data_IF_028801754856
#
_entry.id   IF_028801754856
#
_cell.length_a   1.000
_cell.length_b   1.000
_cell.length_c   1.000
_cell.angle_alpha   90.00
_cell.angle_beta   90.00
_cell.angle_gamma   90.00
#
_symmetry.space_group_name_H-M   'P 1'
#
loop_
_entity.id
_entity.type
_entity.pdbx_description
1 polymer ?
#
# COMPACT_ATOMS: atom_id res chain seq x y z
N UNK A 1 18.90 1.13 7.86
CA UNK A 1 17.97 1.45 7.79
C UNK A 1 16.31 0.80 7.89
N UNK A 2 15.37 1.51 7.77
CA UNK A 2 14.15 0.44 7.06
C UNK A 2 13.78 0.77 5.88
N UNK A 3 13.27 0.21 5.10
CA UNK A 3 12.71 0.42 3.40
C UNK A 3 11.64 0.44 3.46
N UNK A 4 10.99 1.32 3.00
CA UNK A 4 9.54 1.34 2.66
C UNK A 4 9.25 2.10 0.78
N UNK A 5 8.33 1.01 0.58
CA UNK A 5 7.42 0.97 -0.58
C UNK A 5 6.65 1.65 -0.32
N UNK A 6 5.80 3.16 -1.24
CA UNK A 6 4.35 3.14 -1.05
C UNK A 6 3.80 3.58 -2.33
N UNK A 7 2.77 2.54 -2.58
CA UNK A 7 2.36 3.10 -4.02
C UNK A 7 1.00 3.87 -3.81
N UNK A 8 0.29 4.88 -4.21
CA UNK A 8 -1.06 5.47 -3.82
C UNK A 8 -1.34 6.05 -5.23
N UNK A 9 -2.25 7.12 -5.14
CA UNK A 9 -2.60 7.90 -6.58
C UNK A 9 -2.55 9.47 -5.85
N UNK A 10 -2.94 9.31 -4.64
CA UNK A 10 -2.29 10.92 -4.03
C UNK A 10 -1.11 10.77 -2.85
N UNK A 11 -0.46 11.13 -3.45
CA UNK A 11 0.88 11.28 -2.78
C UNK A 11 0.92 12.29 -1.63
N UNK A 12 -0.07 13.09 -1.49
CA UNK A 12 0.07 14.14 -0.51
C UNK A 12 0.79 13.96 0.80
N UNK A 13 0.97 13.35 2.17
CA UNK A 13 2.74 13.44 2.94
C UNK A 13 3.08 12.76 2.00
N UNK A 14 3.33 11.61 1.66
CA UNK A 14 4.24 10.57 1.49
C UNK A 14 5.11 11.51 0.67
N UNK A 15 5.00 12.69 -0.40
CA UNK A 15 5.79 13.37 -0.55
C UNK A 15 6.96 14.00 0.11
N UNK A 16 6.53 14.01 1.03
CA UNK A 16 7.63 14.99 2.19
C UNK A 16 8.47 13.68 2.94
N UNK A 17 8.20 12.49 2.70
CA UNK A 17 8.85 11.07 3.04
C UNK A 17 9.89 11.20 1.92
N UNK A 18 9.17 11.38 0.88
CA UNK A 18 10.16 10.81 -0.56
C UNK A 18 11.05 11.60 -0.57
N UNK A 19 11.22 12.87 -0.40
CA UNK A 19 11.94 14.28 -0.33
C UNK A 19 13.31 14.00 0.92
N UNK A 20 12.32 13.40 2.14
CA UNK A 20 13.57 13.43 3.49
C UNK A 20 14.48 12.09 3.27
N UNK A 21 13.89 10.94 2.78
CA UNK A 21 14.24 9.29 2.74
C UNK A 21 14.92 8.64 1.97
N UNK A 22 15.46 9.95 0.46
CA UNK A 22 15.79 9.05 -0.54
C UNK A 22 16.00 7.82 -0.96
N UNK A 23 16.99 7.44 0.31
CA UNK A 23 17.74 6.41 0.43
C UNK A 23 16.83 5.24 0.57
N UNK A 24 15.74 5.21 1.10
CA UNK A 24 15.30 3.93 2.04
C UNK A 24 13.50 4.05 1.83
N UNK A 25 13.20 5.52 1.41
CA UNK A 25 11.86 5.67 0.82
C UNK A 25 11.63 5.46 -0.76
N UNK A 26 11.03 4.50 -1.24
CA UNK A 26 10.55 4.56 -2.60
C UNK A 26 8.76 4.71 -2.87
N UNK A 27 8.56 6.29 -3.01
CA UNK A 27 7.03 6.40 -3.73
C UNK A 27 6.80 6.11 -5.36
N UNK A 28 5.54 5.17 -5.69
CA UNK A 28 5.18 4.92 -6.51
C UNK A 28 3.58 5.58 -6.70
N UNK A 29 3.60 6.83 -7.97
CA UNK A 29 2.58 7.46 -7.89
C UNK A 29 1.86 6.76 -9.13
N UNK A 30 0.43 6.50 -9.00
CA UNK A 30 0.04 5.81 -9.69
C UNK A 30 -1.01 6.94 -10.06
N UNK A 31 -0.75 8.12 -11.21
CA UNK A 31 -1.57 9.38 -11.79
C UNK A 31 -0.88 9.99 -13.04
N UNK A 32 -1.90 10.30 -14.27
CA UNK A 32 -1.86 10.74 -15.17
C UNK A 32 -0.48 12.12 -14.70
N UNK A 33 -1.18 12.50 -13.33
CA UNK A 33 -0.50 14.35 -13.46
C UNK A 33 0.82 14.47 -12.50
N UNK A 34 1.40 12.89 -12.11
CA UNK A 34 2.40 12.88 -11.79
C UNK A 34 3.55 13.77 -12.31
N UNK A 35 3.69 14.24 -13.06
CA UNK A 35 4.65 15.10 -13.30
C UNK A 35 4.85 16.53 -12.97
N UNK A 36 3.57 17.34 -12.08
CA UNK A 36 3.18 18.22 -12.23
C UNK A 36 2.75 18.34 -10.27
N UNK A 37 2.76 16.80 -9.83
CA UNK A 37 2.49 16.64 -8.30
C UNK A 37 4.25 16.88 -8.20
N UNK A 38 4.78 15.90 -8.25
CA UNK A 38 6.50 15.98 -7.57
C UNK A 38 7.46 16.09 -8.53
N UNK A 39 8.71 17.06 -8.49
CA UNK A 39 9.74 16.72 -9.04
C UNK A 39 10.25 15.26 -9.22
N UNK A 40 11.45 15.19 -9.95
CA UNK A 40 12.21 14.04 -10.30
C UNK A 40 12.76 13.52 -9.47
N UNK A 41 12.74 12.76 -8.79
CA UNK A 41 13.59 12.30 -7.84
C UNK A 41 13.83 10.87 -7.68
N UNK A 42 15.46 10.44 -7.47
CA UNK A 42 15.77 8.94 -7.90
C UNK A 42 14.82 8.10 -7.13
N UNK A 43 14.00 7.98 -6.25
CA UNK A 43 13.38 7.04 -5.46
C UNK A 43 11.95 7.67 -5.46
N UNK A 44 11.55 8.42 -6.63
CA UNK A 44 9.90 8.40 -6.64
C UNK A 44 9.62 7.91 -8.28
N UNK A 45 9.00 6.89 -8.52
CA UNK A 45 8.48 6.19 -9.76
C UNK A 45 7.13 6.65 -10.20
N UNK A 46 7.12 7.32 -10.94
CA UNK A 46 5.62 8.14 -11.95
C UNK A 46 5.17 7.38 -12.34
N UNK A 47 4.12 6.77 -12.57
CA UNK A 47 3.42 6.17 -13.38
C UNK A 47 2.09 6.58 -13.78
N UNK A 48 1.43 6.84 -15.35
CA UNK A 48 0.71 7.15 -15.76
C UNK A 48 -1.16 6.86 -15.06
N UNK A 49 -1.01 5.84 -14.32
CA UNK A 49 -2.08 5.32 -13.28
C UNK A 49 -2.25 3.79 -13.10
N UNK A 50 -3.48 2.93 -13.14
CA UNK A 50 -3.49 2.06 -12.85
C UNK A 50 -4.45 0.98 -13.80
N UNK A 51 -4.48 1.77 -15.42
CA UNK A 51 -4.71 0.88 -16.22
C UNK A 51 -4.10 0.16 -17.22
N UNK A 52 -2.99 -0.03 -16.51
CA UNK A 52 -1.54 -0.94 -16.80
C UNK A 52 -0.89 -1.38 -15.89
N UNK A 53 -1.15 -2.56 -15.55
CA UNK A 53 -0.58 -3.38 -13.96
C UNK A 53 1.12 -3.52 -14.65
N UNK A 54 1.10 -3.95 -15.83
CA UNK A 54 2.49 -4.08 -15.95
C UNK A 54 3.40 -3.06 -16.09
N UNK A 55 2.85 -1.96 -16.03
CA UNK A 55 4.12 -0.67 -15.83
C UNK A 55 4.02 -0.23 -14.23
N UNK A 56 3.43 -0.75 -13.54
CA UNK A 56 3.32 -0.51 -12.26
C UNK A 56 4.44 -1.88 -11.96
N UNK A 57 4.55 -3.27 -12.39
CA UNK A 57 5.27 -4.17 -11.77
C UNK A 57 6.52 -3.70 -12.92
N UNK A 58 6.89 -3.21 -13.89
CA UNK A 58 8.23 -2.69 -14.38
C UNK A 58 8.77 -1.48 -13.06
N UNK A 59 8.08 -0.82 -12.50
CA UNK A 59 8.86 0.24 -11.94
C UNK A 59 9.24 -0.56 -10.32
N UNK A 60 8.30 -1.40 -9.78
CA UNK A 60 8.59 -2.26 -8.71
C UNK A 60 9.78 -3.05 -9.30
N UNK A 61 9.62 -3.47 -10.13
CA UNK A 61 11.27 -4.43 -10.71
C UNK A 61 12.18 -3.41 -10.54
N UNK A 62 12.02 -2.29 -10.99
CA UNK A 62 13.21 -1.62 -11.11
C UNK A 62 13.69 -0.93 -9.26
N UNK A 63 12.61 -0.69 -8.66
CA UNK A 63 13.07 -0.10 -7.01
C UNK A 63 13.64 -1.49 -6.66
N UNK A 64 13.21 -2.59 -6.85
CA UNK A 64 13.64 -4.13 -6.41
C UNK A 64 14.92 -3.76 -6.95
N UNK A 65 15.57 -3.79 -7.75
CA UNK A 65 17.31 -3.91 -8.11
C UNK A 65 17.89 -2.81 -7.15
N UNK A 66 17.44 -1.74 -7.13
CA UNK A 66 17.75 -0.35 -6.02
C UNK A 66 17.94 -0.95 -4.54
N UNK A 67 17.08 -2.08 -4.71
CA UNK A 67 17.16 -2.64 -3.03
C UNK A 67 17.69 -3.65 -2.88
N UNK A 68 18.19 -4.35 -3.53
CA UNK A 68 19.24 -5.13 -3.49
C UNK A 68 20.41 -5.16 -3.07
N UNK A 69 21.27 -3.85 -3.47
CA UNK A 69 22.22 -2.78 -3.41
C UNK A 69 22.56 -2.45 -1.70
N UNK A 70 21.24 -2.52 -1.34
CA UNK A 70 21.16 -1.65 -0.03
C UNK A 70 21.11 -2.48 1.35
N UNK A 71 21.35 -1.66 2.15
CA UNK A 71 22.04 -2.61 3.73
C UNK A 71 20.54 -3.15 4.20
N UNK A 72 20.59 -4.40 4.81
CA UNK A 72 19.82 -5.00 5.35
C UNK A 72 19.12 -4.71 6.94
N UNK A 73 17.69 -4.03 6.47
CA UNK A 73 16.91 -3.53 7.32
C UNK A 73 15.18 -4.25 7.56
N UNK A 74 14.30 -3.92 8.21
CA UNK A 74 12.94 -3.99 8.10
C UNK A 74 12.45 -3.63 6.61
N UNK A 75 11.76 -4.56 5.82
CA UNK A 75 10.93 -3.64 4.49
C UNK A 75 9.66 -3.49 5.12
N UNK A 76 9.08 -3.04 4.15
CA UNK A 76 7.82 -2.62 4.45
C UNK A 76 6.75 -2.19 3.01
N UNK A 77 5.99 -2.48 2.82
CA UNK A 77 5.00 -1.82 1.22
C UNK A 77 3.38 -1.45 2.31
N UNK A 78 3.69 -0.06 1.91
CA UNK A 78 2.03 0.34 1.67
C UNK A 78 1.57 0.53 0.28
N UNK A 79 0.59 -0.37 0.02
CA UNK A 79 -0.35 -0.31 -1.25
C UNK A 79 -1.76 0.25 -1.02
N UNK A 80 -1.91 1.40 -1.27
CA UNK A 80 -3.27 2.53 -1.50
C UNK A 80 -3.66 1.98 -2.52
N UNK A 81 -3.56 1.32 -3.66
CA UNK A 81 -4.59 1.69 -5.23
C UNK A 81 -4.77 0.20 -4.98
N UNK A 82 -5.70 -0.46 -3.87
CA UNK A 82 -6.04 -1.57 -4.33
C UNK A 82 -7.57 -1.24 -4.86
N UNK A 83 -8.12 -0.60 -4.46
CA UNK A 83 -9.63 -0.01 -4.67
C UNK A 83 -9.62 0.45 -6.40
N UNK A 84 -8.59 1.30 -6.56
CA UNK A 84 -8.32 1.80 -8.09
C UNK A 84 -8.40 0.63 -8.98
N UNK A 85 -7.55 -0.18 -8.71
CA UNK A 85 -6.76 -1.28 -9.66
C UNK A 85 -8.45 -2.26 -9.57
N UNK A 86 -8.83 -2.42 -8.63
CA UNK A 86 -10.29 -3.17 -8.37
C UNK A 86 -11.25 -2.56 -9.37
N UNK A 87 -11.36 -1.73 -9.67
CA UNK A 87 -12.90 -0.64 -10.28
C UNK A 87 -12.39 -1.06 -11.88
N UNK A 88 -10.64 -0.65 -11.98
CA UNK A 88 -10.26 -0.75 -13.81
C UNK A 88 -10.44 -2.10 -13.77
N UNK A 89 -9.94 -3.09 -13.21
CA UNK A 89 -9.61 -4.49 -13.83
C UNK A 89 -10.38 -5.86 -13.22
N UNK A 90 -11.05 -5.68 -12.65
CA UNK A 90 -12.41 -6.28 -11.49
C UNK A 90 -11.55 -7.50 -10.44
N UNK A 91 -12.24 -8.56 -10.40
CA UNK A 91 -11.57 -9.46 -8.97
C UNK A 91 -10.56 -10.09 -9.87
N UNK A 92 -11.02 -10.68 -10.80
CA UNK A 92 -9.84 -12.03 -11.66
C UNK A 92 -8.12 -10.87 -11.60
N UNK A 93 -8.20 -10.12 -12.07
CA UNK A 93 -7.19 -9.71 -12.92
C UNK A 93 -6.57 -9.04 -11.55
N UNK A 94 -7.32 -8.19 -10.75
CA UNK A 94 -6.33 -7.69 -9.58
C UNK A 94 -6.37 -8.29 -8.40
N UNK A 95 -6.33 -9.81 -8.96
CA UNK A 95 -6.33 -10.91 -7.95
C UNK A 95 -5.17 -11.83 -8.36
N UNK A 96 -4.95 -11.78 -9.39
CA UNK A 96 -3.56 -12.37 -10.36
C UNK A 96 -2.75 -11.44 -10.12
N UNK A 97 -2.64 -10.17 -10.27
CA UNK A 97 -1.56 -9.33 -10.10
C UNK A 97 -1.08 -9.45 -8.41
N UNK A 98 -2.41 -9.19 -7.78
CA UNK A 98 -1.96 -9.02 -6.06
C UNK A 98 -1.15 -10.09 -5.78
N UNK A 99 -1.33 -11.86 -6.20
CA UNK A 99 -0.87 -12.77 -6.01
C UNK A 99 0.72 -12.91 -6.79
N UNK A 100 0.82 -12.29 -7.35
CA UNK A 100 2.57 -12.27 -7.69
C UNK A 100 2.87 -11.40 -7.30
N UNK A 101 2.74 -9.65 -6.39
CA UNK A 101 3.25 -9.19 -6.22
C UNK A 101 3.66 -9.09 -4.40
N UNK A 102 2.39 -10.06 -3.46
CA UNK A 102 2.64 -10.19 -2.72
C UNK A 102 3.83 -11.68 -2.68
N UNK A 103 3.78 -11.99 -3.64
CA UNK A 103 4.96 -13.88 -3.65
C UNK A 103 6.05 -12.98 -3.59
N UNK A 104 6.15 -11.58 -4.36
CA UNK A 104 7.77 -11.19 -4.41
C UNK A 104 7.88 -10.29 -3.45
N UNK A 105 7.05 -10.08 -2.78
CA UNK A 105 6.99 -9.02 -1.92
C UNK A 105 7.95 -9.40 -0.57
N UNK A 106 6.64 -11.35 -0.32
CA UNK A 106 7.47 -12.35 0.54
C UNK A 106 8.92 -12.27 0.38
N UNK A 107 8.86 -13.20 -0.96
CA UNK A 107 10.80 -13.57 -1.22
C UNK A 107 11.73 -12.91 -0.78
N UNK A 108 11.35 -11.08 -0.86
CA UNK A 108 12.33 -10.44 -0.50
C UNK A 108 11.32 -9.88 1.20
N UNK A 109 11.11 -10.90 2.22
CA UNK A 109 10.79 -10.08 3.57
C UNK A 109 10.27 -8.63 3.66
N UNK A 110 9.25 -8.52 3.04
CA UNK A 110 8.63 -6.96 3.39
C UNK A 110 7.60 -8.11 4.49
N UNK A 111 7.36 -6.82 4.79
CA UNK A 111 5.87 -6.83 5.51
C UNK A 111 4.83 -6.00 5.08
N UNK A 112 3.39 -6.25 4.46
CA UNK A 112 2.82 -5.88 3.07
C UNK A 112 1.55 -5.54 4.25
N UNK A 113 1.00 -4.03 3.71
CA UNK A 113 -0.17 -3.54 4.37
C UNK A 113 -1.07 -3.07 3.22
N UNK A 114 -2.10 -3.54 2.74
CA UNK A 114 -3.05 -3.09 1.60
C UNK A 114 -4.23 -2.48 1.88
N UNK A 115 -4.85 -0.99 1.97
CA UNK A 115 -6.07 -0.81 1.62
C UNK A 115 -6.50 -0.37 0.69
N UNK A 116 -8.16 -0.57 1.21
CA UNK A 116 -9.02 -0.90 0.43
C UNK A 116 -10.61 -0.07 1.11
N UNK A 117 -11.49 0.62 0.24
CA UNK A 117 -12.59 1.09 0.57
C UNK A 117 -13.64 -0.42 -0.24
N UNK A 118 -14.09 -1.32 0.99
CA UNK A 118 -15.22 -1.70 0.49
C UNK A 118 -16.31 -1.38 0.32
N UNK A 119 -16.95 -0.67 0.54
CA UNK A 119 -18.36 0.22 0.59
C UNK A 119 -18.14 0.22 -1.24
N UNK A 120 -16.46 0.18 -1.90
CA UNK A 120 -16.62 0.78 -3.49
C UNK A 120 -17.01 -0.20 -3.93
N UNK A 121 -17.26 -1.62 -4.00
CA UNK A 121 -17.19 -2.49 -4.67
C UNK A 121 -18.30 -3.70 -3.95
N UNK A 122 -19.01 -4.82 -4.73
CA UNK A 122 -19.24 -6.33 -4.44
C UNK A 122 -19.12 -6.67 -3.71
N UNK A 123 -19.32 -7.26 -2.61
CA UNK A 123 -19.10 -8.27 -1.51
C UNK A 123 -18.05 -9.47 -2.02
N UNK A 124 -18.36 -10.18 -3.38
CA UNK A 124 -17.60 -11.08 -3.65
C UNK A 124 -16.22 -10.60 -4.12
N UNK A 125 -16.15 -9.22 -4.81
CA UNK A 125 -14.93 -8.99 -5.06
C UNK A 125 -13.60 -8.54 -3.87
N UNK A 126 -14.62 -7.86 -2.86
CA UNK A 126 -13.64 -7.71 -1.30
C UNK A 126 -13.53 -8.96 -0.79
N UNK A 127 -14.25 -9.79 -0.81
CA UNK A 127 -13.92 -10.92 -0.16
C UNK A 127 -12.53 -12.16 -1.13
N UNK A 128 -12.60 -11.66 -2.40
CA UNK A 128 -11.60 -12.46 -3.41
C UNK A 128 -10.67 -11.62 -3.54
N UNK A 129 -10.32 -10.28 -2.79
CA UNK A 129 -9.13 -9.55 -2.32
C UNK A 129 -8.47 -10.04 -1.08
N UNK A 130 -9.57 -10.13 -0.13
CA UNK A 130 -9.09 -10.06 1.24
C UNK A 130 -8.18 -11.38 1.44
N UNK A 131 -8.78 -12.22 1.14
CA UNK A 131 -8.34 -13.83 1.06
C UNK A 131 -7.18 -14.08 0.51
N UNK A 132 -6.62 -12.80 -0.05
CA UNK A 132 -4.78 -13.05 -0.45
C UNK A 132 -4.06 -13.25 0.85
N UNK A 133 -4.48 -12.05 2.13
CA UNK A 133 -4.41 -11.67 3.13
C UNK A 133 -4.09 -12.16 4.34
N UNK A 134 -3.18 -12.76 5.00
CA UNK A 134 -2.96 -13.28 6.38
C UNK A 134 -3.07 -12.43 7.55
N UNK A 135 -3.72 -11.24 7.29
CA UNK A 135 -4.80 -10.53 8.15
C UNK A 135 -5.39 -9.63 7.88
N UNK A 136 -6.75 -9.15 8.02
CA UNK A 136 -7.39 -7.96 8.41
C UNK A 136 -8.19 -7.03 9.25
N UNK A 137 -7.80 -5.76 9.16
CA UNK A 137 -7.90 -4.77 9.72
C UNK A 137 -8.78 -3.66 9.55
N UNK A 138 -10.07 -3.60 10.26
CA UNK A 138 -10.99 -2.52 10.00
C UNK A 138 -10.75 -1.51 10.74
N UNK A 139 -10.85 -0.21 10.18
CA UNK A 139 -10.96 1.01 9.77
C UNK A 139 -12.55 1.80 10.01
N UNK A 140 -13.75 2.01 10.65
CA UNK A 140 -15.15 2.27 10.72
C UNK A 140 -15.11 3.51 11.96
N UNK A 141 -16.00 4.54 11.17
CA UNK A 141 -16.21 5.83 12.07
C UNK A 141 -17.76 5.05 12.86
N UNK A 142 -17.52 5.51 13.90
CA UNK A 142 -19.19 5.96 14.79
C UNK A 142 -19.77 7.44 15.02
N UNK A 143 -20.95 7.34 15.00
CA UNK A 143 -21.45 8.88 15.45
C UNK A 143 -20.33 9.82 16.52
N UNK A 144 -20.13 10.96 15.88
CA UNK A 144 -19.39 12.31 16.38
C UNK A 144 -18.12 12.05 15.46
N UNK A 145 -17.78 11.26 14.63
CA UNK A 145 -16.09 11.33 14.36
C UNK A 145 -15.28 10.61 14.64
N UNK A 146 -16.17 9.56 15.84
CA UNK A 146 -14.97 8.52 16.15
C UNK A 146 -14.35 7.89 15.59
N UNK A 147 -13.05 7.23 14.70
CA UNK A 147 -12.87 6.21 14.56
C UNK A 147 -12.04 5.06 15.25
N UNK A 148 -12.48 3.98 14.84
CA UNK A 148 -12.16 3.15 15.55
C UNK A 148 -11.63 1.59 14.44
N UNK A 149 -10.25 0.73 15.23
CA UNK A 149 -9.98 -0.01 14.66
C UNK A 149 -10.38 -1.29 15.20
N UNK A 150 -10.57 -2.51 14.39
CA UNK A 150 -11.25 -3.97 14.98
C UNK A 150 -10.10 -4.78 14.06
N UNK A 151 -8.70 -5.86 14.63
CA UNK A 151 -8.84 -6.90 14.13
C UNK A 151 -9.68 -7.78 13.58
N UNK A 152 -9.85 -7.89 12.71
CA UNK A 152 -10.97 -9.39 12.33
C UNK A 152 -9.87 -10.62 11.87
N UNK A 153 -9.10 -10.61 11.31
CA UNK A 153 -8.42 -11.99 11.59
C UNK A 153 -6.77 -11.73 11.42
N UNK A 154 -5.93 -12.26 12.17
CA UNK A 154 -4.04 -12.66 11.57
C UNK A 154 -3.87 -13.83 11.97
N UNK A 155 -3.62 -14.20 11.04
CA UNK A 155 -2.98 -15.59 11.01
C UNK A 155 -1.55 -15.71 11.32
N UNK A 156 -1.62 -16.92 12.22
CA UNK A 156 -0.42 -17.64 13.51
C UNK A 156 0.04 -16.46 14.29
N UNK A 157 -0.73 -15.57 15.11
CA UNK A 157 -0.61 -14.69 15.57
C UNK A 157 -1.37 -14.25 16.35
N UNK A 158 -1.25 -14.08 17.98
CA UNK A 158 -2.45 -13.57 18.87
C UNK A 158 -2.49 -11.59 18.66
N UNK A 159 -3.61 -11.85 18.51
CA UNK A 159 -4.10 -10.46 18.28
C UNK A 159 -5.23 -10.09 19.30
N UNK A 160 -5.41 -8.58 19.47
CA UNK A 160 -6.71 -8.13 20.36
C UNK A 160 -7.85 -8.12 19.99
N UNK A 161 -8.45 -9.08 20.13
CA UNK A 161 -10.11 -8.95 20.04
C UNK A 161 -10.98 -7.70 20.28
N UNK A 162 -10.95 -6.68 20.95
CA UNK A 162 -11.52 -5.29 21.72
C UNK A 162 -11.31 -4.17 20.29
N UNK A 163 -12.36 -3.42 20.26
CA UNK A 163 -11.57 -2.70 19.41
C UNK A 163 -10.92 -0.97 19.82
N UNK A 164 -10.04 -0.63 19.07
CA UNK A 164 -9.23 0.64 19.69
C UNK A 164 -9.73 1.80 19.20
N UNK A 165 -10.08 2.87 20.05
CA UNK A 165 -10.36 3.97 19.11
C UNK A 165 -8.90 4.68 18.78
N UNK A 166 -9.06 5.80 17.54
CA UNK A 166 -7.99 5.78 16.86
C UNK A 166 -8.35 7.20 17.09
N UNK A 167 -6.92 8.01 17.83
CA UNK A 167 -7.15 9.48 18.34
C UNK A 167 -5.95 9.59 17.34
N UNK A 168 -6.28 11.09 16.73
CA UNK A 168 -5.13 11.80 15.55
C UNK A 168 -4.70 12.68 16.93
N UNK A 169 -3.33 12.18 17.40
CA UNK A 169 -2.61 12.97 18.04
C UNK A 169 -1.46 13.78 16.90
N UNK A 170 -1.51 15.06 16.73
CA UNK A 170 -0.49 15.63 15.92
C UNK A 170 0.62 15.18 16.76
N UNK A 171 1.62 14.50 15.97
CA UNK A 171 3.05 14.99 16.75
C UNK A 171 3.85 16.36 16.64
N UNK A 172 3.69 16.94 17.84
CA UNK A 172 4.06 18.53 17.93
C UNK A 172 5.74 18.17 17.39
N UNK A 173 6.21 18.94 16.72
CA UNK A 173 7.35 18.99 16.19
C UNK A 173 8.72 19.30 17.18
#
# INVERSE_FOLDING_TARGET
GEVTFHLTIDPAEAKILAEEFQSNFCLFICNPQADTIIESLPNVFKIKGVENLTDISIALTSAFRILDESPKGPRRACIEIISDILLQHHAVQTRRWLTQLITELRSRAFTTLAVMNPKMHPLEEVHAIIDLFGGEINIYERAREEKFLKIKKMHNRKYLESELPLKKERLEK
#
